data_IF_665320383380
#
_entry.id   IF_665320383380
#
_cell.length_a   1.000
_cell.length_b   1.000
_cell.length_c   1.000
_cell.angle_alpha   90.00
_cell.angle_beta   90.00
_cell.angle_gamma   90.00
#
_symmetry.space_group_name_H-M   'P 1'
#
loop_
_entity.id
_entity.type
_entity.pdbx_description
1 polymer ?
#
# COMPACT_ATOMS: atom_id res chain seq x y z
N UNK A 1 2.11 2.41 -10.22
CA UNK A 1 0.60 3.00 -10.46
C UNK A 1 -0.09 1.69 -10.25
N UNK A 2 -0.21 0.48 -11.62
CA UNK A 2 -1.26 -0.25 -11.14
C UNK A 2 -0.02 -1.73 -10.54
N UNK A 3 1.05 -1.83 -11.16
CA UNK A 3 2.07 -2.62 -10.14
C UNK A 3 2.26 -2.69 -9.02
N UNK A 4 2.36 -1.18 -8.46
CA UNK A 4 3.26 -0.92 -7.14
C UNK A 4 1.81 -1.22 -6.20
N UNK A 5 0.18 -0.96 -6.60
CA UNK A 5 -1.11 -1.73 -5.85
C UNK A 5 -0.76 -3.11 -5.94
N UNK A 6 -0.75 -3.30 -7.00
CA UNK A 6 -0.44 -5.24 -6.85
C UNK A 6 0.54 -5.65 -5.95
N UNK A 7 1.82 -5.11 -6.14
CA UNK A 7 2.72 -5.66 -5.15
C UNK A 7 1.98 -5.55 -3.67
N UNK A 8 1.50 -4.23 -3.53
CA UNK A 8 1.50 -3.81 -2.32
C UNK A 8 0.42 -4.45 -1.64
N UNK A 9 -1.23 -4.95 -2.41
CA UNK A 9 -1.34 -5.51 -2.31
C UNK A 9 -1.20 -7.07 -1.89
N UNK A 10 -0.66 -7.33 -2.96
CA UNK A 10 -0.22 -9.12 -2.86
C UNK A 10 0.79 -9.54 -0.84
N UNK A 11 1.88 -7.77 -0.89
CA UNK A 11 2.05 -7.83 0.78
C UNK A 11 1.28 -8.58 1.38
N UNK A 12 0.26 -7.02 1.79
CA UNK A 12 -0.86 -7.09 2.68
C UNK A 12 -1.52 -8.05 2.89
N UNK A 13 -2.15 -8.96 1.50
CA UNK A 13 -2.65 -10.30 1.88
C UNK A 13 -1.37 -11.29 2.73
N UNK A 14 -0.32 -11.28 2.10
CA UNK A 14 0.63 -12.06 3.00
C UNK A 14 1.02 -11.70 4.63
N UNK A 15 1.04 -10.75 4.57
CA UNK A 15 0.92 -10.39 6.44
C UNK A 15 -0.24 -10.50 6.92
N UNK A 16 -1.63 -10.31 6.53
CA UNK A 16 -2.57 -10.96 6.95
C UNK A 16 -3.03 -12.34 7.46
N UNK A 17 -2.38 -12.74 6.42
CA UNK A 17 -2.48 -14.49 6.32
C UNK A 17 -1.84 -14.78 7.74
N UNK A 18 -0.21 -14.39 7.95
CA UNK A 18 0.13 -14.10 9.24
C UNK A 18 0.07 -14.08 10.36
N UNK A 19 -0.26 -13.12 10.66
CA UNK A 19 -0.98 -11.95 12.02
C UNK A 19 -2.69 -11.73 11.27
N UNK A 20 -4.13 -12.24 11.55
CA UNK A 20 -5.07 -11.61 11.51
C UNK A 20 -5.15 -10.32 11.67
N UNK A 21 -4.49 -9.22 12.06
CA UNK A 21 -4.90 -8.08 12.41
C UNK A 21 -4.84 -7.13 11.42
N UNK A 22 -5.76 -6.20 10.76
CA UNK A 22 -5.36 -5.79 9.59
C UNK A 22 -4.87 -4.63 10.16
N UNK A 23 -4.47 -3.61 11.20
CA UNK A 23 -3.98 -2.51 11.18
C UNK A 23 -2.33 -2.78 11.51
N UNK A 24 -2.25 -3.84 12.01
CA UNK A 24 -0.64 -4.31 12.32
C UNK A 24 -0.03 -5.19 10.75
N UNK A 25 -1.40 -5.38 9.65
CA UNK A 25 -0.80 -6.33 8.63
C UNK A 25 -0.88 -4.75 7.77
N UNK A 26 -1.45 -3.63 7.50
CA UNK A 26 -1.25 -2.47 6.85
C UNK A 26 -0.24 -1.74 7.29
N UNK A 27 0.42 -1.35 8.58
CA UNK A 27 1.53 -1.27 9.05
C UNK A 27 3.09 -1.65 8.58
N UNK A 28 2.82 -2.79 8.66
CA UNK A 28 4.25 -3.95 8.28
C UNK A 28 4.08 -3.89 6.55
N UNK A 29 2.87 -3.49 5.90
CA UNK A 29 3.06 -3.55 4.48
C UNK A 29 3.41 -2.13 4.00
N UNK A 30 3.25 -1.30 4.81
CA UNK A 30 3.85 0.21 4.61
C UNK A 30 5.33 0.30 4.94
N UNK A 31 5.70 -0.29 5.99
CA UNK A 31 7.13 -0.01 6.88
C UNK A 31 8.05 -0.82 5.77
N UNK A 32 7.45 -2.10 4.55
CA UNK A 32 8.14 -2.67 3.74
C UNK A 32 8.50 -2.41 2.24
N UNK A 33 7.03 -2.45 2.28
CA UNK A 33 6.73 -1.80 0.66
C UNK A 33 6.64 -0.68 0.39
N UNK A 34 6.30 -0.05 1.34
CA UNK A 34 6.28 1.77 1.03
C UNK A 34 7.42 2.68 1.21
N UNK A 35 8.23 1.91 1.90
CA UNK A 35 9.91 2.18 1.61
C UNK A 35 10.69 2.10 0.52
N UNK A 36 10.26 1.11 0.05
CA UNK A 36 10.59 0.67 -1.52
C UNK A 36 10.12 1.51 -2.54
N UNK A 37 8.69 2.01 -2.49
CA UNK A 37 8.07 2.68 -3.74
C UNK A 37 8.65 4.24 -3.11
N UNK A 38 8.73 4.70 -1.79
CA UNK A 38 9.41 5.83 -1.61
C UNK A 38 10.55 6.36 -2.26
N UNK A 39 11.33 5.40 -2.14
CA UNK A 39 13.29 5.40 -2.64
C UNK A 39 12.71 5.42 -4.72
N UNK A 40 11.86 4.83 -4.90
CA UNK A 40 11.64 4.53 -6.71
C UNK A 40 10.98 5.74 -6.60
N UNK A 41 10.25 6.39 -6.35
CA UNK A 41 9.17 8.16 -6.02
C UNK A 41 10.64 8.75 -6.03
N UNK A 42 11.28 8.78 -5.14
CA UNK A 42 12.62 9.91 -5.19
C UNK A 42 13.33 10.01 -6.12
N UNK A 43 14.07 8.90 -6.17
CA UNK A 43 14.88 8.51 -7.49
C UNK A 43 14.09 9.25 -9.49
N UNK A 44 12.99 8.81 -9.15
CA UNK A 44 12.14 9.60 -10.33
C UNK A 44 12.24 10.81 -10.15
N UNK A 45 11.63 11.58 -9.13
CA UNK A 45 11.22 13.07 -9.06
C UNK A 45 12.95 13.57 -9.22
N UNK A 46 13.82 13.60 -8.72
CA UNK A 46 14.99 13.54 -9.03
C UNK A 46 15.33 13.75 -10.37
N UNK A 47 15.32 12.38 -10.91
CA UNK A 47 15.72 12.39 -12.80
C UNK A 47 15.02 13.44 -13.00
N UNK A 48 13.83 13.75 -13.02
CA UNK A 48 12.95 14.94 -13.86
C UNK A 48 13.43 16.12 -13.33
N UNK A 49 13.72 16.50 -12.27
CA UNK A 49 14.29 17.63 -11.83
C UNK A 49 15.39 17.80 -12.19
N UNK A 50 16.29 16.88 -12.80
CA UNK A 50 17.52 17.36 -13.65
C UNK A 50 17.21 18.49 -14.63
N UNK A 51 16.04 18.02 -15.28
CA UNK A 51 15.04 19.05 -16.28
C UNK A 51 15.45 20.11 -16.26
N UNK A 52 15.16 20.85 -14.65
CA UNK A 52 15.03 22.26 -14.44
C UNK A 52 16.20 22.81 -14.75
N UNK A 53 17.37 22.27 -14.82
CA UNK A 53 18.35 22.95 -15.21
C UNK A 53 18.42 22.94 -17.22
N UNK A 54 17.82 23.03 -17.54
CA UNK A 54 17.93 22.72 -19.05
C UNK A 54 17.45 24.26 -19.87
N UNK A 55 17.92 25.06 -20.96
CA UNK A 55 17.88 26.22 -20.90
C UNK A 55 16.36 26.56 -21.49
N UNK A 56 16.07 25.67 -22.54
CA UNK A 56 14.51 25.48 -23.05
C UNK A 56 13.24 25.92 -21.82
N UNK A 57 12.64 26.81 -22.04
CA UNK A 57 11.94 26.83 -21.24
C UNK A 57 10.71 25.66 -20.83
N UNK A 58 10.39 25.27 -22.22
CA UNK A 58 9.26 24.37 -22.50
C UNK A 58 9.69 22.73 -21.41
N UNK A 59 11.47 22.80 -21.76
CA UNK A 59 12.20 21.30 -21.07
C UNK A 59 11.75 21.45 -19.43
N UNK A 60 12.05 22.73 -19.22
CA UNK A 60 11.95 23.09 -17.60
C UNK A 60 10.60 23.20 -16.86
N UNK A 61 9.80 23.35 -17.68
CA UNK A 61 8.49 23.37 -17.39
C UNK A 61 7.48 21.71 -17.14
N UNK A 62 8.22 21.44 -17.97
CA UNK A 62 8.19 19.77 -18.37
C UNK A 62 7.90 18.95 -17.07
N UNK A 63 9.75 19.57 -16.57
CA UNK A 63 10.65 18.40 -15.90
C UNK A 63 9.67 19.07 -14.29
N UNK A 64 9.59 20.63 -14.25
CA UNK A 64 8.79 21.03 -12.77
C UNK A 64 6.93 20.40 -12.54
N UNK A 65 6.22 20.01 -13.79
CA UNK A 65 4.87 19.52 -13.52
C UNK A 65 5.15 17.90 -13.71
N UNK A 66 6.27 17.46 -14.51
CA UNK A 66 6.32 15.85 -14.09
C UNK A 66 6.48 15.49 -12.72
N UNK A 67 7.50 16.09 -11.97
CA UNK A 67 7.93 15.72 -10.77
C UNK A 67 6.78 15.99 -9.61
N UNK A 68 6.03 17.34 -10.05
CA UNK A 68 4.99 17.28 -9.49
C UNK A 68 3.90 16.22 -9.30
N UNK A 69 3.49 15.49 -10.38
CA UNK A 69 2.51 14.72 -11.08
C UNK A 69 2.99 13.60 -10.43
N UNK A 70 4.68 12.92 -10.08
CA UNK A 70 5.20 11.94 -10.03
C UNK A 70 4.75 12.12 -8.18
N UNK A 71 4.86 13.14 -7.75
CA UNK A 71 4.69 13.36 -6.03
C UNK A 71 2.95 12.43 -6.03
N UNK A 72 2.23 13.57 -6.37
CA UNK A 72 1.01 13.26 -5.91
C UNK A 72 0.61 11.79 -6.16
N UNK A 73 1.15 11.54 -7.52
CA UNK A 73 0.56 10.04 -7.81
C UNK A 73 1.33 8.57 -6.65
N UNK A 74 2.59 9.46 -5.87
CA UNK A 74 2.58 8.55 -5.51
C UNK A 74 2.00 8.49 -3.54
N UNK A 75 1.99 10.03 -3.76
CA UNK A 75 0.94 9.70 -2.62
C UNK A 75 -0.46 9.48 -2.65
N UNK A 76 -0.86 9.69 -3.33
CA UNK A 76 -2.23 8.81 -3.82
C UNK A 76 -2.36 7.64 -4.07
N UNK A 77 -1.20 6.94 -4.16
CA UNK A 77 -0.84 5.43 -3.82
C UNK A 77 -0.45 5.34 -2.38
N UNK A 78 -0.23 5.69 -1.49
CA UNK A 78 -0.16 5.66 -0.40
C UNK A 78 -1.46 5.64 0.22
N UNK A 79 -2.21 6.53 -0.18
CA UNK A 79 -3.34 6.81 0.73
C UNK A 79 -4.56 5.86 0.48
N UNK A 80 -4.72 5.63 -1.15
CA UNK A 80 -5.58 5.19 -1.63
C UNK A 80 -5.59 3.09 -1.41
N UNK A 81 -4.34 3.17 -1.35
CA UNK A 81 -3.95 1.44 -0.67
C UNK A 81 -4.28 1.20 0.59
N UNK A 82 -4.44 1.85 1.85
CA UNK A 82 -4.93 1.75 2.90
C UNK A 82 -6.30 1.75 2.86
N UNK A 83 -6.86 2.66 1.72
CA UNK A 83 -8.39 3.42 2.00
C UNK A 83 -9.11 2.33 1.17
N UNK A 84 -8.63 1.56 -0.37
CA UNK A 84 -8.61 0.21 -0.41
C UNK A 84 -9.13 -1.11 0.57
N UNK A 85 -7.96 -1.38 1.19
CA UNK A 85 -7.57 -2.27 2.11
C UNK A 85 -8.82 -2.37 3.30
N UNK A 86 -8.89 -0.95 3.50
CA UNK A 86 -10.55 -0.70 4.98
C UNK A 86 -11.44 -1.45 4.11
N UNK A 87 -11.47 -1.06 2.94
CA UNK A 87 -12.92 -0.67 2.36
C UNK A 87 -13.19 -2.51 1.90
N UNK A 88 -12.10 -3.11 1.44
CA UNK A 88 -12.46 -4.67 0.74
C UNK A 88 -12.47 -5.38 2.16
N UNK A 89 -11.85 -5.75 3.41
CA UNK A 89 -11.96 -5.95 4.77
C UNK A 89 -12.85 -5.43 5.59
N UNK A 90 -13.82 -4.41 5.19
CA UNK A 90 -15.02 -3.68 6.05
C UNK A 90 -16.13 -5.11 5.61
N UNK A 91 -16.07 -5.93 4.22
CA UNK A 91 -16.87 -6.29 3.69
C UNK A 91 -16.65 -8.13 4.33
N UNK A 92 -15.57 -8.35 5.08
CA UNK A 92 -15.58 -10.12 5.63
C UNK A 92 -15.26 -9.63 7.10
N UNK A 93 -16.03 -8.91 7.78
CA UNK A 93 -15.98 -8.50 9.03
C UNK A 93 -17.56 -10.14 9.77
N UNK A 94 -17.75 -10.82 9.29
CA UNK A 94 -18.66 -11.76 9.42
C UNK A 94 -18.32 -13.26 9.36
N UNK A 95 -17.56 -14.01 10.06
CA UNK A 95 -17.66 -14.77 10.50
C UNK A 95 -16.86 -15.10 11.68
N UNK A 96 -17.55 -15.08 13.13
CA UNK A 96 -16.64 -15.75 14.56
C UNK A 96 -16.40 -16.91 14.37
N UNK A 97 -15.11 -16.97 13.60
CA UNK A 97 -15.55 -18.86 14.43
C UNK A 97 -15.37 -19.17 15.36
N UNK A 98 -16.61 -18.93 16.41
CA UNK A 98 -16.43 -19.62 17.38
C UNK A 98 -16.80 -21.05 17.21
N UNK A 99 -15.41 -22.31 16.54
CA UNK A 99 -15.82 -23.19 17.42
C UNK A 99 -15.02 -23.04 18.24
N UNK A 100 -15.58 -22.57 19.67
CA UNK A 100 -16.10 -24.21 20.81
C UNK A 100 -15.34 -24.95 20.95
N UNK A 101 -14.71 -25.04 22.42
CA UNK A 101 -13.68 -25.78 23.29
C UNK A 101 -13.88 -27.43 22.72
N UNK A 102 -12.94 -28.47 22.67
CA UNK A 102 -13.22 -29.64 22.46
C UNK A 102 -13.85 -29.88 24.24
N UNK A 103 -13.85 -29.14 24.88
CA UNK A 103 -14.49 -29.84 26.19
C UNK A 103 -15.94 -30.42 26.06
N UNK A 104 -16.38 -29.92 25.27
CA UNK A 104 -18.15 -30.34 25.38
C UNK A 104 -18.51 -31.76 24.93
N UNK A 105 -17.29 -32.43 23.86
CA UNK A 105 -17.37 -33.09 23.55
C UNK A 105 -17.29 -34.55 24.76
N UNK A 106 -16.91 -34.78 25.57
CA UNK A 106 -16.86 -35.29 27.27
C UNK A 106 -17.72 -35.84 27.79
N UNK A 107 -19.13 -35.12 27.93
CA UNK A 107 -20.12 -35.46 28.42
C UNK A 107 -21.97 -35.30 28.30
N UNK A 108 -21.75 -36.38 27.56
CA UNK A 108 -23.42 -36.55 26.61
C UNK A 108 -23.93 -37.60 26.23
N UNK A 109 -23.89 -38.92 27.31
CA UNK A 109 -24.76 -39.92 26.66
C UNK A 109 -24.24 -41.16 26.44
#
# INVERSE_FOLDING_TARGET
AVDDTIHFMHQFYAHYNEEPDVKSAVRQTLLTTGRAMLFTSIALVAGFWIFLTASLSNVYYFGLFTGITILIAFLSDILLSPALMSVTHANHQQEPRSLKNPEELKTGT
#
